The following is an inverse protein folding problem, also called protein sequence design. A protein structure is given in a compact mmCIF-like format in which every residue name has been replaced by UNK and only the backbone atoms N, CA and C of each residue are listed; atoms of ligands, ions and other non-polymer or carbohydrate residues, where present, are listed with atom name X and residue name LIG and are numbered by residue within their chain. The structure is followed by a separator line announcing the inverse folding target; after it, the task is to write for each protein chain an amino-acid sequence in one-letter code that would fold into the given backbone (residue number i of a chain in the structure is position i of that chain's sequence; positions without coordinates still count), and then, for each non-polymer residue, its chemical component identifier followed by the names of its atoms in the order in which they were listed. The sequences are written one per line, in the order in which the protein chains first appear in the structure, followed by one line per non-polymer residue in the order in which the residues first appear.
data_IF_703765094527
#
_entry.id   IF_703765094527
#
_cell.length_a   1.000
_cell.length_b   1.000
_cell.length_c   1.000
_cell.angle_alpha   90.00
_cell.angle_beta   90.00
_cell.angle_gamma   90.00
#
_symmetry.space_group_name_H-M   'P 1'
#
loop_
_entity.id
_entity.type
_entity.pdbx_description
1 polymer ?
#
# COMPACT_ATOMS: atom_id res chain seq x y z
N UNK A 1 -16.71 -17.94 -24.58
CA UNK A 1 -16.03 -16.96 -23.93
C UNK A 1 -15.15 -16.70 -24.94
N UNK A 2 -14.86 -15.22 -25.60
CA UNK A 2 -14.97 -14.10 -25.24
C UNK A 2 -14.35 -13.38 -24.43
N UNK A 3 -13.34 -13.15 -24.51
CA UNK A 3 -12.60 -11.74 -24.12
C UNK A 3 -11.78 -11.19 -25.42
N UNK A 4 -12.05 -10.32 -26.55
CA UNK A 4 -12.24 -9.98 -27.27
C UNK A 4 -10.96 -8.64 -26.74
N UNK A 5 -9.78 -8.86 -26.53
CA UNK A 5 -8.46 -8.20 -26.14
C UNK A 5 -8.15 -7.04 -27.24
N UNK A 6 -8.69 -6.12 -26.18
CA UNK A 6 -8.01 -4.46 -26.66
C UNK A 6 -6.46 -4.44 -26.81
N UNK A 7 -6.16 -5.07 -27.64
CA UNK A 7 -4.67 -5.20 -28.12
C UNK A 7 -3.98 -3.75 -28.24
N UNK A 8 -4.28 -3.42 -27.90
CA UNK A 8 -3.04 -2.11 -27.62
C UNK A 8 -2.13 -1.96 -27.91
N UNK A 9 -1.57 -1.20 -29.10
CA UNK A 9 -0.06 -1.43 -29.69
C UNK A 9 1.22 -1.31 -28.53
N UNK A 10 1.91 -2.52 -28.70
CA UNK A 10 2.74 -2.34 -27.58
C UNK A 10 3.78 -0.85 -27.52
N UNK A 11 4.06 -0.35 -26.37
CA UNK A 11 4.69 0.37 -26.21
C UNK A 11 6.35 0.46 -26.25
N UNK A 12 6.94 2.01 -27.43
CA UNK A 12 8.09 1.40 -27.59
C UNK A 12 9.08 1.15 -26.68
N UNK A 13 8.92 1.71 -25.31
CA UNK A 13 9.76 1.06 -23.79
C UNK A 13 8.79 0.20 -22.59
N UNK A 14 9.21 -0.60 -21.90
CA UNK A 14 8.60 -1.60 -21.36
C UNK A 14 8.37 -0.63 -20.20
N UNK A 15 7.40 -0.21 -19.46
CA UNK A 15 7.48 0.55 -18.12
C UNK A 15 7.85 -0.54 -16.87
N UNK A 16 7.62 -1.38 -17.25
CA UNK A 16 8.69 -2.38 -16.20
C UNK A 16 10.04 -2.66 -16.06
N UNK A 17 10.55 -2.60 -16.99
CA UNK A 17 12.22 -2.79 -17.28
C UNK A 17 13.04 -1.91 -18.12
N UNK A 18 12.03 -0.52 -18.53
CA UNK A 18 13.18 0.11 -19.69
C UNK A 18 13.58 -0.33 -20.83
N UNK A 19 13.27 -1.54 -21.46
CA UNK A 19 13.66 -2.14 -22.59
C UNK A 19 12.82 -1.69 -23.90
N UNK A 20 13.71 -1.43 -25.05
CA UNK A 20 13.12 -1.48 -26.25
C UNK A 20 11.86 -2.49 -26.18
N UNK A 21 10.88 -2.17 -26.70
CA UNK A 21 9.94 -3.48 -27.08
C UNK A 21 9.25 -3.31 -28.49
N UNK A 22 9.47 -4.31 -29.19
CA UNK A 22 9.09 -4.26 -31.22
C UNK A 22 7.85 -4.58 -31.34
N UNK A 23 7.63 -3.24 -32.11
CA UNK A 23 6.35 -2.87 -32.56
C UNK A 23 5.24 -3.83 -32.43
N UNK A 24 5.39 -5.60 -32.75
CA UNK A 24 4.83 -6.24 -32.64
C UNK A 24 4.88 -7.61 -31.75
N UNK A 25 5.49 -7.27 -30.50
CA UNK A 25 6.16 -7.52 -29.25
C UNK A 25 4.58 -8.30 -29.14
N UNK A 26 4.35 -9.56 -28.22
CA UNK A 26 2.85 -9.69 -27.61
C UNK A 26 3.55 -9.63 -25.90
N UNK A 27 4.40 -10.00 -25.45
CA UNK A 27 5.38 -9.51 -24.05
C UNK A 27 6.86 -8.50 -24.29
N UNK A 28 6.79 -7.90 -23.15
CA UNK A 28 8.81 -7.41 -23.28
C UNK A 28 9.43 -8.57 -22.82
N UNK A 29 10.46 -8.84 -24.22
CA UNK A 29 11.45 -10.10 -24.63
C UNK A 29 11.99 -10.27 -22.83
N UNK A 30 12.59 -9.09 -22.24
CA UNK A 30 13.17 -9.05 -21.09
C UNK A 30 12.65 -9.68 -20.16
N UNK A 31 11.73 -8.94 -19.37
CA UNK A 31 10.66 -9.28 -18.23
C UNK A 31 9.54 -10.08 -18.47
N UNK A 32 8.97 -10.23 -19.36
CA UNK A 32 7.41 -10.81 -19.76
C UNK A 32 6.51 -10.25 -19.52
N UNK A 33 6.47 -8.51 -18.96
CA UNK A 33 5.20 -7.94 -19.17
C UNK A 33 4.56 -7.26 -20.27
N UNK A 34 3.22 -7.84 -19.85
CA UNK A 34 2.16 -8.05 -21.25
C UNK A 34 0.92 -6.53 -20.98
N UNK A 35 0.30 -6.70 -22.12
CA UNK A 35 -0.83 -5.66 -21.73
C UNK A 35 -1.51 -5.57 -20.64
N UNK A 36 -1.35 -6.85 -19.62
CA UNK A 36 -2.39 -6.91 -18.46
C UNK A 36 -1.97 -7.05 -17.46
N UNK A 37 -0.20 -6.67 -17.48
CA UNK A 37 0.74 -6.68 -16.38
C UNK A 37 1.85 -5.62 -16.67
N UNK A 38 2.32 -5.03 -17.31
CA UNK A 38 3.06 -3.99 -17.45
C UNK A 38 2.72 -2.72 -18.55
N UNK A 39 2.01 -2.88 -19.60
CA UNK A 39 1.57 -2.28 -20.50
C UNK A 39 0.72 -1.44 -20.34
N UNK A 40 0.11 -1.30 -19.14
CA UNK A 40 -0.99 0.14 -18.89
C UNK A 40 -0.31 1.40 -18.31
N UNK A 41 -0.91 1.85 -18.78
CA UNK A 41 -0.81 3.71 -18.71
C UNK A 41 -1.42 4.15 -17.37
N UNK A 42 -1.86 3.09 -16.83
CA UNK A 42 -2.58 3.82 -15.82
C UNK A 42 -3.55 2.18 -14.90
N UNK A 43 -2.48 2.44 -13.57
CA UNK A 43 -3.38 1.21 -12.81
C UNK A 43 -4.63 1.29 -12.12
N UNK A 44 -5.75 0.59 -12.18
CA UNK A 44 -6.69 0.47 -11.52
C UNK A 44 -7.44 1.84 -10.56
N UNK A 45 -6.46 1.82 -9.88
CA UNK A 45 -6.44 3.14 -8.77
C UNK A 45 -5.45 4.47 -9.54
N UNK A 46 -5.16 4.73 -10.63
CA UNK A 46 -4.60 5.74 -10.89
C UNK A 46 -5.24 6.84 -11.85
N UNK A 47 -6.64 6.47 -11.59
CA UNK A 47 -8.10 7.66 -12.29
C UNK A 47 -8.91 7.56 -11.28
N UNK A 48 -8.45 7.30 -10.16
CA UNK A 48 -9.48 7.89 -8.79
C UNK A 48 -9.19 9.36 -8.44
N UNK A 49 -9.82 10.13 -8.69
CA UNK A 49 -9.95 11.61 -8.57
C UNK A 49 -10.14 11.89 -6.78
N UNK A 50 -8.80 11.08 -6.10
CA UNK A 50 -8.67 10.84 -4.59
C UNK A 50 -8.41 12.58 -4.56
N UNK A 51 -9.46 13.20 -3.73
CA UNK A 51 -9.15 14.85 -3.12
C UNK A 51 -7.80 14.58 -2.58
N UNK A 52 -6.70 15.45 -2.67
CA UNK A 52 -5.60 15.01 -1.86
C UNK A 52 -5.63 15.34 -0.04
N UNK A 53 -7.04 16.19 0.51
CA UNK A 53 -7.62 15.71 1.42
C UNK A 53 -7.47 14.35 1.58
N UNK A 54 -7.84 13.48 1.44
CA UNK A 54 -7.61 12.11 2.06
C UNK A 54 -6.71 11.62 2.67
N UNK A 55 -5.98 11.76 2.79
CA UNK A 55 -4.43 12.20 3.29
C UNK A 55 -3.76 12.96 4.23
N UNK A 56 -4.87 14.31 4.44
CA UNK A 56 -4.62 15.17 5.55
C UNK A 56 -5.21 14.50 6.92
N UNK A 57 -4.17 14.38 7.51
CA UNK A 57 -4.25 14.08 8.59
C UNK A 57 -4.49 15.49 9.67
N UNK A 58 -5.98 15.42 9.54
CA UNK A 58 -6.42 16.59 10.67
C UNK A 58 -5.24 17.09 11.78
N UNK A 59 -4.58 18.09 11.68
CA UNK A 59 -3.68 18.59 12.79
C UNK A 59 -4.51 19.95 13.06
N UNK A 60 -5.68 19.83 13.61
CA UNK A 60 -6.81 20.68 14.09
C UNK A 60 -7.04 20.26 15.51
N UNK A 61 -5.41 19.77 16.23
CA UNK A 61 -5.41 20.06 17.60
C UNK A 61 -4.20 20.20 17.57
N UNK A 62 -3.65 21.40 18.25
CA UNK A 62 -2.58 22.09 18.97
C UNK A 62 -1.37 23.14 18.31
N UNK A 63 -2.05 24.35 18.08
CA UNK A 63 -1.33 25.60 17.91
C UNK A 63 -0.03 25.48 18.69
N UNK A 64 1.46 26.02 17.39
CA UNK A 64 2.52 26.80 18.17
C UNK A 64 3.56 26.04 17.21
N UNK A 65 3.88 27.65 17.03
CA UNK A 65 5.10 28.05 15.76
C UNK A 65 6.15 27.61 16.31
N UNK A 66 6.95 27.39 15.30
CA UNK A 66 8.75 27.52 15.65
C UNK A 66 9.42 26.65 17.16
N UNK A 67 9.68 25.23 16.93
CA UNK A 67 11.42 24.75 16.84
C UNK A 67 11.60 23.54 16.93
N UNK A 68 12.81 23.31 16.53
CA UNK A 68 13.75 22.23 16.23
C UNK A 68 14.27 21.91 17.84
N UNK A 69 13.51 20.77 18.02
CA UNK A 69 14.06 19.95 19.33
C UNK A 69 13.86 18.76 19.46
N UNK A 70 14.36 17.66 19.01
CA UNK A 70 14.76 16.73 19.94
C UNK A 70 12.94 15.92 19.73
N UNK A 71 12.90 14.88 19.34
CA UNK A 71 12.02 13.96 19.57
C UNK A 71 12.45 12.33 19.58
N UNK A 72 12.90 11.86 20.41
CA UNK A 72 13.31 10.50 20.37
C UNK A 72 12.47 9.49 19.53
N UNK A 73 13.37 9.12 18.99
CA UNK A 73 12.68 7.86 18.15
C UNK A 73 11.83 6.56 18.90
N UNK A 74 10.68 7.22 19.68
CA UNK A 74 9.82 6.56 20.07
C UNK A 74 9.56 5.54 18.80
N UNK A 75 9.46 4.19 19.35
CA UNK A 75 8.92 2.74 18.38
C UNK A 75 7.70 3.67 17.54
N UNK A 76 7.48 4.09 16.25
CA UNK A 76 6.42 4.18 15.36
C UNK A 76 6.30 3.02 14.83
N UNK A 77 5.47 1.69 15.44
CA UNK A 77 5.45 0.35 14.87
C UNK A 77 3.67 0.69 14.95
N UNK A 78 2.95 0.97 13.47
CA UNK A 78 2.37 1.48 13.13
C UNK A 78 0.79 1.81 14.41
N UNK A 79 -0.14 2.77 14.43
CA UNK A 79 -1.56 3.00 14.27
C UNK A 79 -2.59 2.14 15.09
N UNK A 80 -1.47 1.42 16.28
CA UNK A 80 -2.30 0.33 17.19
C UNK A 80 -2.68 1.30 18.48
N UNK A 81 -3.73 1.91 18.33
CA UNK A 81 -3.95 2.56 19.18
C UNK A 81 -3.77 1.58 20.65
N UNK A 82 -3.07 2.27 21.71
CA UNK A 82 -3.20 1.51 23.13
C UNK A 82 -3.97 1.03 23.58
N UNK A 83 -4.64 0.87 23.57
CA UNK A 83 -6.47 0.93 23.72
C UNK A 83 -6.34 -1.15 23.12
N UNK A 84 -6.24 -1.13 22.10
CA UNK A 84 -5.76 -2.67 21.21
C UNK A 84 -4.62 -3.28 22.09
N UNK A 85 -3.62 -2.73 22.60
CA UNK A 85 -2.59 -3.81 23.18
C UNK A 85 -3.16 -4.02 24.99
N UNK A 86 -4.04 -2.99 25.05
CA UNK A 86 -4.98 -3.25 26.56
C UNK A 86 -5.74 -4.38 26.47
N UNK A 87 -6.65 -4.61 25.08
CA UNK A 87 -6.89 -5.46 24.98
C UNK A 87 -6.76 -7.00 24.98
N UNK A 88 -5.65 -6.84 23.97
CA UNK A 88 -5.04 -7.93 23.90
C UNK A 88 -4.19 -8.56 25.20
N UNK A 89 -3.95 -8.04 25.91
CA UNK A 89 -3.11 -8.28 27.12
C UNK A 89 -4.38 -8.43 28.39
N UNK A 90 -5.44 -8.27 28.32
CA UNK A 90 -6.90 -8.90 29.06
C UNK A 90 -7.02 -9.98 28.99
N UNK A 91 -7.04 -10.59 27.25
CA UNK A 91 -7.53 -11.25 26.75
C UNK A 91 -6.33 -12.91 27.19
N UNK A 92 -4.99 -12.17 27.31
CA UNK A 92 -4.29 -13.10 27.41
C UNK A 92 -4.26 -13.39 29.33
N UNK A 93 -4.70 -12.59 29.63
CA UNK A 93 -4.58 -12.89 30.77
C UNK A 93 -5.70 -13.64 31.47
N UNK A 94 -6.91 -13.47 30.85
CA UNK A 94 -7.88 -14.73 30.94
C UNK A 94 -7.75 -16.11 30.40
N UNK A 95 -7.16 -15.88 29.85
CA UNK A 95 -7.00 -17.13 28.85
C UNK A 95 -6.03 -18.34 29.78
N UNK A 96 -5.17 -17.85 30.13
CA UNK A 96 -4.10 -18.02 31.32
C UNK A 96 -4.64 -18.57 32.59
N UNK A 97 -5.52 -17.43 32.72
CA UNK A 97 -6.11 -18.06 34.68
C UNK A 97 -7.50 -19.05 34.25
N UNK A 98 -8.22 -19.61 32.68
CA UNK A 98 -9.04 -20.17 32.47
C UNK A 98 -7.96 -21.73 32.43
N UNK A 99 -7.09 -21.68 31.84
CA UNK A 99 -5.98 -23.12 31.64
C UNK A 99 -5.63 -23.32 33.08
N UNK A 100 -4.94 -22.55 33.71
CA UNK A 100 -4.43 -22.74 35.04
C UNK A 100 -5.85 -23.37 36.06
N UNK A 101 -6.72 -22.42 36.28
CA UNK A 101 -8.20 -22.81 37.25
C UNK A 101 -8.79 -23.80 36.41
N UNK A 102 -8.80 -24.64 35.00
CA UNK A 102 -8.74 -25.64 34.96
C UNK A 102 -8.61 -26.87 34.40
N UNK A 103 -7.25 -26.70 34.81
CA UNK A 103 -6.28 -28.14 35.40
C UNK A 103 -6.02 -28.41 36.93
#
# INVERSE_FOLDING_TARGET
MSSRRHSRPPPDECAQCGATIPRNALACPECGADERTGWRESSLYDGLDLPDAAWEENDDETGGSAASRNRPAVYRIGGIAWYWIAVGLVLAILMILGVLGGL
#
